data_IF_093074296083
#
_entry.id   IF_093074296083
#
_cell.length_a   1.000
_cell.length_b   1.000
_cell.length_c   1.000
_cell.angle_alpha   90.00
_cell.angle_beta   90.00
_cell.angle_gamma   90.00
#
_symmetry.space_group_name_H-M   'P 1'
#
loop_
_entity.id
_entity.type
_entity.pdbx_description
1 polymer ?
#
# COMPACT_ATOMS: atom_id res chain seq x y z
N UNK A 1 -19.94 11.46 -29.82
CA UNK A 1 -19.37 11.21 -28.42
C UNK A 1 -18.69 10.58 -28.23
N UNK A 2 -17.17 10.81 -27.63
CA UNK A 2 -16.02 10.11 -27.50
C UNK A 2 -16.02 9.63 -26.24
N UNK A 3 -16.67 7.82 -26.06
CA UNK A 3 -16.76 7.23 -24.80
C UNK A 3 -15.58 6.89 -24.22
N UNK A 4 -15.48 7.88 -23.26
CA UNK A 4 -13.95 7.22 -22.14
C UNK A 4 -13.98 6.04 -21.59
N UNK A 5 -13.66 5.25 -22.57
CA UNK A 5 -13.52 3.28 -21.57
C UNK A 5 -12.01 4.12 -20.78
N UNK A 6 -12.18 3.90 -19.30
CA UNK A 6 -10.65 3.81 -18.46
C UNK A 6 -10.01 2.22 -18.98
N UNK A 7 -9.22 2.51 -19.22
CA UNK A 7 -7.91 1.51 -19.56
C UNK A 7 -7.61 1.00 -18.49
N UNK A 8 -7.59 1.19 -17.17
CA UNK A 8 -7.44 0.25 -16.56
C UNK A 8 -8.30 0.32 -15.07
N UNK A 9 -8.81 -0.34 -14.44
CA UNK A 9 -9.58 -1.12 -12.96
C UNK A 9 -8.70 0.25 -11.89
N UNK A 10 -10.23 0.80 -11.46
CA UNK A 10 -9.57 1.43 -10.12
C UNK A 10 -8.99 1.09 -9.10
N UNK A 11 -8.24 1.66 -8.66
CA UNK A 11 -6.99 1.04 -7.54
C UNK A 11 -7.91 1.02 -6.42
N UNK A 12 -7.74 0.15 -5.74
CA UNK A 12 -8.24 -0.03 -3.93
C UNK A 12 -7.18 -0.86 -3.38
N UNK A 13 -7.30 -0.70 -1.91
CA UNK A 13 -5.88 -1.08 -0.86
C UNK A 13 -6.46 -2.64 -0.88
N UNK A 14 -7.36 -3.07 -1.57
CA UNK A 14 -7.83 -4.46 -0.89
C UNK A 14 -7.45 -5.32 -2.40
N UNK A 15 -6.85 -4.61 -3.63
CA UNK A 15 -6.48 -5.18 -5.19
C UNK A 15 -4.96 -5.08 -4.88
N UNK A 16 -4.51 -3.69 -4.14
CA UNK A 16 -3.29 -4.17 -3.80
C UNK A 16 -2.84 -4.94 -2.99
N UNK A 17 -3.21 -5.32 -1.66
CA UNK A 17 -3.38 -6.32 0.13
C UNK A 17 -3.03 -7.50 -1.46
N UNK A 18 -3.87 -7.78 -2.22
CA UNK A 18 -4.13 -9.32 -2.70
C UNK A 18 -3.00 -9.28 -3.64
N UNK A 19 -2.49 -8.18 -4.36
CA UNK A 19 -1.52 -8.45 -5.31
C UNK A 19 -0.27 -8.62 -4.51
N UNK A 20 -0.03 -7.86 -3.45
CA UNK A 20 1.07 -8.20 -2.08
C UNK A 20 1.04 -9.07 -1.44
N UNK A 21 0.17 -9.70 -1.42
CA UNK A 21 0.03 -10.81 -0.78
C UNK A 21 0.57 -12.27 -1.65
N UNK A 22 0.72 -12.26 -3.22
CA UNK A 22 0.83 -13.04 -3.63
C UNK A 22 2.60 -12.96 -4.21
N UNK A 23 3.35 -12.17 -3.31
CA UNK A 23 4.69 -11.71 -3.95
C UNK A 23 5.26 -11.86 -2.43
N UNK A 24 4.83 -11.63 -1.43
CA UNK A 24 5.00 -11.72 0.24
C UNK A 24 5.53 -12.93 0.82
N UNK A 25 6.91 -13.14 1.44
CA UNK A 25 6.70 -14.71 1.84
C UNK A 25 5.83 -14.79 2.77
N UNK A 26 5.10 -15.99 2.67
CA UNK A 26 4.44 -16.91 3.20
C UNK A 26 2.94 -16.40 3.40
N UNK A 27 2.80 -15.26 2.18
CA UNK A 27 1.27 -14.50 2.26
C UNK A 27 1.26 -13.26 2.82
N UNK A 28 2.52 -12.85 3.96
CA UNK A 28 2.10 -12.33 5.04
C UNK A 28 2.74 -11.13 4.71
N UNK A 29 1.71 -9.78 4.68
CA UNK A 29 2.21 -8.42 3.40
C UNK A 29 2.95 -7.59 4.63
N UNK A 30 2.94 -8.06 5.98
CA UNK A 30 3.84 -7.14 6.68
C UNK A 30 5.09 -7.56 6.74
N UNK A 31 5.55 -8.90 6.36
CA UNK A 31 6.80 -9.64 5.98
C UNK A 31 7.57 -8.75 4.91
N UNK A 32 6.84 -7.99 4.28
CA UNK A 32 7.53 -6.70 3.18
C UNK A 32 8.01 -5.81 3.97
N UNK A 33 7.73 -5.51 5.27
CA UNK A 33 8.35 -4.35 6.41
C UNK A 33 9.90 -4.33 6.07
N UNK A 34 10.51 -3.11 6.01
CA UNK A 34 12.00 -2.85 6.07
C UNK A 34 12.46 -2.39 7.57
N UNK A 35 12.89 -3.35 8.49
CA UNK A 35 13.72 -3.24 9.05
C UNK A 35 15.15 -2.63 9.34
N UNK A 36 15.03 -1.30 9.90
CA UNK A 36 16.14 -0.76 9.42
C UNK A 36 16.96 -0.99 10.66
N UNK A 37 18.63 -0.85 10.28
CA UNK A 37 19.47 -1.22 11.61
C UNK A 37 19.36 -0.14 12.63
N UNK A 38 18.86 1.18 12.79
CA UNK A 38 18.25 2.05 14.03
C UNK A 38 17.08 2.01 14.25
N UNK A 39 16.35 0.73 14.16
CA UNK A 39 15.28 0.23 14.86
C UNK A 39 14.14 1.02 14.38
N UNK A 40 13.71 1.45 12.86
CA UNK A 40 12.23 1.80 12.37
C UNK A 40 12.52 1.03 11.54
N UNK A 41 10.94 0.23 11.49
CA UNK A 41 10.02 -0.01 10.38
C UNK A 41 9.62 0.52 9.49
N UNK A 42 10.16 0.23 8.43
CA UNK A 42 9.54 0.99 7.15
C UNK A 42 8.53 0.53 6.41
N UNK A 43 6.94 0.64 6.12
CA UNK A 43 6.00 0.10 5.54
C UNK A 43 6.38 0.12 4.21
N UNK A 44 5.52 -1.07 3.53
CA UNK A 44 5.53 -0.86 2.06
C UNK A 44 4.84 -0.16 1.48
N UNK A 45 3.77 0.59 1.85
CA UNK A 45 2.49 1.20 1.47
C UNK A 45 2.20 2.33 2.65
N UNK A 46 2.58 3.66 2.24
CA UNK A 46 1.61 4.84 3.37
C UNK A 46 0.63 5.72 2.48
N UNK A 47 -0.48 5.58 3.49
CA UNK A 47 -2.11 6.22 2.19
C UNK A 47 -2.25 7.35 3.37
N UNK A 48 -3.16 8.58 2.37
CA UNK A 48 -3.47 9.75 3.71
C UNK A 48 -3.26 8.90 5.15
N UNK A 49 -4.06 7.90 5.39
CA UNK A 49 -4.83 7.07 6.89
C UNK A 49 -3.94 7.27 7.86
N UNK A 50 -2.41 7.45 7.28
CA UNK A 50 -1.24 7.66 8.41
C UNK A 50 -0.75 8.60 8.41
N UNK A 51 -1.35 9.62 8.15
CA UNK A 51 -1.20 11.21 8.49
C UNK A 51 -2.26 11.82 8.69
N UNK A 52 -3.32 11.41 9.40
CA UNK A 52 -4.84 11.60 9.59
C UNK A 52 -4.55 12.40 10.76
N UNK A 53 -4.04 11.89 11.61
CA UNK A 53 -3.62 12.75 12.96
C UNK A 53 -2.37 13.35 13.14
N UNK A 54 -1.75 13.93 12.57
CA UNK A 54 -0.79 15.30 11.91
C UNK A 54 -1.47 16.48 12.64
N UNK A 55 -1.31 17.07 13.58
CA UNK A 55 -1.64 18.47 13.89
C UNK A 55 -1.46 19.48 13.08
N UNK A 56 -0.63 19.45 11.74
CA UNK A 56 -0.63 20.82 10.48
C UNK A 56 -0.32 19.61 9.30
N UNK A 57 -1.68 18.88 8.85
CA UNK A 57 -1.92 18.25 7.66
C UNK A 57 -3.71 19.01 7.33
#
# INVERSE_FOLDING_TARGET
MTQHNPEFQNASLEAWAKAAAKSAPGGNVDALNWHTPDGITVKPLYTAADMADLPFT
#
